data_IF_701715308757
#
_entry.id   IF_701715308757
#
_cell.length_a   1.000
_cell.length_b   1.000
_cell.length_c   1.000
_cell.angle_alpha   90.00
_cell.angle_beta   90.00
_cell.angle_gamma   90.00
#
_symmetry.space_group_name_H-M   'P 1'
#
loop_
_entity.id
_entity.type
_entity.pdbx_description
1 polymer ?
#
# COMPACT_ATOMS: atom_id res chain seq x y z
N UNK A 1 -27.50 24.04 19.17
CA UNK A 1 -26.36 23.32 18.27
C UNK A 1 -27.31 22.65 16.95
N UNK A 2 -26.88 22.92 15.75
CA UNK A 2 -27.55 22.21 15.06
C UNK A 2 -27.67 20.79 15.01
N UNK A 3 -28.17 19.90 15.71
CA UNK A 3 -28.63 18.68 16.15
C UNK A 3 -28.87 18.03 14.75
N UNK A 4 -29.24 17.82 13.62
CA UNK A 4 -29.54 17.46 12.17
C UNK A 4 -28.23 17.07 11.73
N UNK A 5 -27.55 18.47 11.72
CA UNK A 5 -25.93 18.34 11.40
C UNK A 5 -25.34 17.58 11.83
N UNK A 6 -25.22 17.25 13.26
CA UNK A 6 -24.08 16.96 14.07
C UNK A 6 -24.40 15.18 13.83
N UNK A 7 -25.76 14.37 13.56
CA UNK A 7 -26.06 13.66 13.18
C UNK A 7 -25.54 12.95 11.57
N UNK A 8 -25.68 13.86 11.03
CA UNK A 8 -25.00 13.96 9.44
C UNK A 8 -23.10 13.91 9.32
N UNK A 9 -22.73 14.69 10.30
CA UNK A 9 -21.37 14.31 10.37
C UNK A 9 -20.73 13.22 11.32
N UNK A 10 -21.23 12.67 12.05
CA UNK A 10 -20.58 12.02 13.03
C UNK A 10 -21.01 10.30 12.64
N UNK A 11 -22.66 10.37 12.26
CA UNK A 11 -22.93 9.07 12.14
C UNK A 11 -23.73 8.91 13.51
N UNK A 12 -23.53 9.61 13.97
CA UNK A 12 -23.63 9.24 15.71
C UNK A 12 -25.37 9.29 16.23
N UNK A 13 -26.19 8.29 17.06
CA UNK A 13 -27.73 8.85 17.35
C UNK A 13 -27.26 9.61 18.60
N UNK A 14 -28.58 10.84 18.85
CA UNK A 14 -28.79 11.05 20.72
C UNK A 14 -27.97 10.49 21.49
N UNK A 15 -28.58 9.19 21.49
CA UNK A 15 -28.14 7.65 22.55
C UNK A 15 -26.83 7.32 22.69
N UNK A 16 -26.20 7.22 21.56
CA UNK A 16 -24.82 7.22 21.29
C UNK A 16 -23.76 7.83 21.61
N UNK A 17 -24.36 9.57 21.58
CA UNK A 17 -23.49 10.47 22.22
C UNK A 17 -23.62 10.59 23.69
N UNK A 18 -25.14 10.72 24.41
CA UNK A 18 -25.05 10.51 25.84
C UNK A 18 -24.40 9.19 26.50
N UNK A 19 -23.77 7.95 25.54
CA UNK A 19 -23.29 6.70 25.95
C UNK A 19 -21.37 7.19 25.70
N UNK A 20 -21.28 7.76 24.78
CA UNK A 20 -19.90 8.39 24.40
C UNK A 20 -19.30 9.06 25.55
N UNK A 21 -20.02 10.12 25.79
CA UNK A 21 -19.78 11.04 26.94
C UNK A 21 -19.78 10.68 28.34
N UNK A 22 -20.38 9.64 28.45
CA UNK A 22 -20.81 9.15 29.67
C UNK A 22 -19.21 8.43 29.70
N UNK A 23 -19.10 7.57 28.93
CA UNK A 23 -17.43 7.36 28.79
C UNK A 23 -16.49 7.91 29.21
N UNK A 24 -16.35 9.23 28.08
CA UNK A 24 -15.18 10.25 28.41
C UNK A 24 -15.29 10.38 29.67
N UNK A 25 -16.25 10.92 30.31
CA UNK A 25 -16.46 11.38 31.63
C UNK A 25 -15.30 10.46 32.24
N UNK A 26 -15.61 8.81 32.32
CA UNK A 26 -14.66 7.79 33.03
C UNK A 26 -13.59 7.74 32.91
N UNK A 27 -13.19 8.17 31.48
CA UNK A 27 -11.18 8.33 31.03
C UNK A 27 -10.35 8.95 31.76
N UNK A 28 -9.25 8.48 32.22
CA UNK A 28 -7.81 8.93 32.60
C UNK A 28 -7.66 10.11 31.90
N UNK A 29 -6.81 10.89 32.15
CA UNK A 29 -6.36 12.13 31.39
C UNK A 29 -5.57 11.91 30.40
N UNK A 30 -4.90 10.67 30.28
CA UNK A 30 -3.54 10.52 29.32
C UNK A 30 -4.57 9.82 28.36
N UNK A 31 -5.72 8.75 28.36
CA UNK A 31 -6.55 8.84 27.40
C UNK A 31 -7.58 9.98 27.12
N UNK A 32 -7.62 10.85 27.63
CA UNK A 32 -8.69 12.20 26.82
C UNK A 32 -7.86 12.97 26.29
N UNK A 33 -5.75 13.46 26.43
CA UNK A 33 -5.10 13.41 25.47
C UNK A 33 -5.02 13.09 23.94
N UNK A 34 -5.05 11.59 24.17
CA UNK A 34 -5.16 10.59 22.85
C UNK A 34 -6.91 11.03 22.06
N UNK A 35 -7.50 11.25 22.39
CA UNK A 35 -9.09 11.52 21.97
C UNK A 35 -9.11 13.32 21.40
N UNK A 36 -7.70 13.79 21.95
CA UNK A 36 -7.45 15.15 21.58
C UNK A 36 -6.97 15.19 20.29
N UNK A 37 -5.66 14.31 20.62
CA UNK A 37 -5.18 14.15 19.25
C UNK A 37 -5.48 13.41 18.01
N UNK A 38 -7.05 12.37 18.25
CA UNK A 38 -7.64 12.02 17.18
C UNK A 38 -8.47 12.91 16.59
N UNK A 39 -9.05 13.79 17.39
CA UNK A 39 -10.07 15.24 17.10
C UNK A 39 -9.13 15.82 16.42
N UNK A 40 -8.11 16.56 16.90
CA UNK A 40 -7.25 17.13 15.51
C UNK A 40 -7.05 16.70 14.33
N UNK A 41 -6.51 15.67 14.46
CA UNK A 41 -6.52 14.47 13.20
C UNK A 41 -7.59 14.50 12.13
N UNK A 42 -8.55 14.61 13.15
CA UNK A 42 -9.83 14.18 12.40
C UNK A 42 -10.64 15.67 11.52
N UNK A 43 -10.15 16.85 12.34
CA UNK A 43 -10.31 18.16 11.92
C UNK A 43 -9.60 18.41 10.66
N UNK A 44 -8.17 18.05 10.79
CA UNK A 44 -7.47 18.61 9.69
C UNK A 44 -7.46 17.46 8.03
N UNK A 45 -8.36 16.38 8.53
CA UNK A 45 -8.85 15.34 7.14
C UNK A 45 -9.99 15.85 6.54
N UNK A 46 -11.30 16.24 7.63
CA UNK A 46 -12.50 16.48 7.52
C UNK A 46 -12.49 18.41 7.14
N UNK A 47 -10.94 18.85 6.83
CA UNK A 47 -11.43 20.80 6.73
C UNK A 47 -12.51 21.08 6.06
N UNK A 48 -12.67 20.53 4.84
CA UNK A 48 -13.68 20.88 4.00
C UNK A 48 -15.04 21.22 4.71
N UNK A 49 -15.47 20.32 5.48
CA UNK A 49 -16.92 20.69 6.39
C UNK A 49 -16.88 21.19 7.07
N UNK A 50 -16.00 22.34 7.44
CA UNK A 50 -16.19 23.44 8.56
C UNK A 50 -16.94 24.26 7.99
N UNK A 51 -16.90 24.60 6.75
CA UNK A 51 -17.14 25.62 6.24
C UNK A 51 -19.00 25.93 6.07
N UNK A 52 -19.46 24.49 5.86
CA UNK A 52 -20.96 24.10 5.96
C UNK A 52 -21.39 24.40 7.30
N UNK A 53 -20.71 23.49 8.17
CA UNK A 53 -21.22 23.24 9.44
C UNK A 53 -21.36 24.22 10.66
N UNK A 54 -19.99 25.30 10.28
CA UNK A 54 -19.52 26.07 11.35
C UNK A 54 -18.64 25.76 12.47
N UNK A 55 -18.21 26.48 13.11
CA UNK A 55 -16.77 25.95 13.88
C UNK A 55 -16.95 25.35 15.06
N UNK A 56 -17.82 25.61 15.83
CA UNK A 56 -18.54 24.96 17.13
C UNK A 56 -18.89 23.58 17.10
N UNK A 57 -19.65 23.36 15.95
CA UNK A 57 -20.27 22.15 15.43
C UNK A 57 -19.86 21.35 14.71
N UNK A 58 -18.75 21.97 14.20
CA UNK A 58 -17.57 20.74 13.49
C UNK A 58 -16.60 19.90 14.22
N UNK A 59 -15.86 21.00 15.70
CA UNK A 59 -15.05 20.71 16.66
C UNK A 59 -15.88 20.10 17.30
N UNK A 60 -17.20 19.96 17.75
CA UNK A 60 -17.98 18.70 18.61
C UNK A 60 -18.34 17.20 17.57
N UNK A 61 -18.35 17.97 16.50
CA UNK A 61 -18.56 16.37 15.56
C UNK A 61 -17.47 15.72 15.55
N UNK A 62 -16.12 16.30 15.51
CA UNK A 62 -15.40 15.84 15.63
C UNK A 62 -14.26 14.99 16.52
N UNK A 63 -14.92 16.00 17.88
CA UNK A 63 -15.05 14.91 19.22
C UNK A 63 -15.67 13.69 19.08
N UNK A 64 -16.51 13.63 18.99
CA UNK A 64 -17.99 12.71 19.26
C UNK A 64 -17.85 11.61 17.97
N UNK A 65 -16.86 11.97 17.06
CA UNK A 65 -16.68 11.05 16.27
C UNK A 65 -15.15 10.10 16.08
N UNK A 66 -14.56 10.96 17.06
CA UNK A 66 -13.14 10.64 17.73
C UNK A 66 -13.50 9.66 19.10
N UNK A 67 -14.34 9.52 19.67
CA UNK A 67 -14.99 8.95 20.60
C UNK A 67 -15.83 7.70 20.26
N UNK A 68 -16.15 7.66 19.16
CA UNK A 68 -17.02 6.71 18.49
C UNK A 68 -16.04 5.88 18.08
N UNK A 69 -14.87 6.35 16.65
CA UNK A 69 -14.29 5.54 16.00
C UNK A 69 -13.14 4.61 17.35
N UNK A 70 -12.91 5.56 18.36
CA UNK A 70 -11.96 4.85 19.75
C UNK A 70 -12.57 4.11 20.48
N UNK A 71 -13.64 3.81 21.05
CA UNK A 71 -14.88 2.99 21.08
C UNK A 71 -14.79 1.39 20.18
N UNK A 72 -15.39 2.02 18.85
CA UNK A 72 -15.19 0.82 18.20
C UNK A 72 -13.61 -0.20 17.68
N UNK A 73 -12.87 0.89 17.58
CA UNK A 73 -11.20 0.21 17.78
C UNK A 73 -10.73 -0.32 19.49
N UNK A 74 -11.50 -0.13 20.29
CA UNK A 74 -11.12 -0.80 21.07
C UNK A 74 -12.35 -2.01 21.56
N UNK A 75 -13.10 -1.90 21.06
CA UNK A 75 -14.25 -3.25 21.26
C UNK A 75 -14.26 -4.24 19.76
N UNK A 76 -13.47 -3.89 19.14
CA UNK A 76 -12.62 -4.62 18.09
C UNK A 76 -11.58 -5.69 18.74
N UNK A 77 -10.73 -4.63 18.94
CA UNK A 77 -9.45 -5.18 19.71
C UNK A 77 -9.82 -6.42 20.74
N UNK A 78 -10.89 -5.92 21.54
CA UNK A 78 -11.18 -6.94 22.86
C UNK A 78 -12.09 -8.55 22.08
N UNK A 79 -12.64 -8.14 20.80
CA UNK A 79 -13.63 -9.05 19.85
C UNK A 79 -12.18 -9.80 19.47
N UNK A 80 -10.75 -9.30 18.88
CA UNK A 80 -9.79 -10.27 18.41
C UNK A 80 -9.13 -11.04 19.83
N UNK A 81 -9.46 -10.49 20.93
CA UNK A 81 -8.60 -11.03 22.21
C UNK A 81 -9.52 -12.03 22.33
N UNK A 82 -10.45 -12.05 22.15
CA UNK A 82 -11.37 -13.56 22.56
C UNK A 82 -11.55 -14.16 21.52
N UNK A 83 -11.19 -14.01 20.18
CA UNK A 83 -11.47 -14.87 19.58
C UNK A 83 -10.14 -16.30 19.31
N UNK A 84 -10.30 -17.59 19.59
CA UNK A 84 -9.46 -18.41 19.04
C UNK A 84 -8.45 -18.30 18.14
N UNK A 85 -7.57 -18.56 18.11
CA UNK A 85 -6.00 -18.25 17.54
C UNK A 85 -6.26 -18.51 15.87
N UNK A 86 -6.42 -19.86 16.17
CA UNK A 86 -7.16 -20.25 14.63
C UNK A 86 -8.34 -19.56 14.06
N UNK A 87 -8.74 -18.65 14.16
CA UNK A 87 -9.91 -18.09 13.58
C UNK A 87 -9.28 -17.11 13.11
N UNK A 88 -8.20 -16.10 13.97
CA UNK A 88 -7.25 -15.11 13.84
C UNK A 88 -6.31 -15.61 12.30
N UNK A 89 -6.31 -16.67 12.50
CA UNK A 89 -4.89 -17.27 11.56
C UNK A 89 -5.37 -17.16 10.07
N UNK A 90 -6.97 -17.82 10.44
CA UNK A 90 -7.87 -17.76 9.30
C UNK A 90 -8.00 -16.35 8.74
N UNK A 91 -8.46 -15.42 9.60
CA UNK A 91 -8.66 -13.91 8.90
C UNK A 91 -7.60 -12.85 8.59
N UNK A 92 -6.11 -13.74 9.10
CA UNK A 92 -5.02 -13.05 8.73
C UNK A 92 -4.94 -13.66 6.96
N UNK A 93 -5.65 -14.73 6.47
CA UNK A 93 -4.81 -15.44 5.22
C UNK A 93 -5.84 -15.05 4.55
N UNK A 94 -7.03 -14.71 4.87
CA UNK A 94 -7.96 -14.00 3.80
C UNK A 94 -7.39 -12.45 4.28
N UNK A 95 -6.83 -11.97 5.12
CA UNK A 95 -6.62 -10.53 4.31
C UNK A 95 -5.15 -10.81 3.76
N UNK A 96 -4.66 -11.57 3.49
CA UNK A 96 -3.63 -11.80 2.41
C UNK A 96 -3.83 -12.49 1.35
N UNK A 97 -4.53 -12.93 1.39
CA UNK A 97 -5.41 -13.59 0.00
C UNK A 97 -6.16 -12.19 -0.36
N UNK A 98 -6.82 -11.08 0.09
CA UNK A 98 -7.69 -10.21 -0.26
C UNK A 98 -6.41 -8.95 -0.48
N UNK A 99 -5.47 -9.33 -0.07
CA UNK A 99 -3.99 -7.97 -0.41
C UNK A 99 -3.96 -8.23 -2.21
N UNK A 100 -3.85 -9.48 -2.89
CA UNK A 100 -3.68 -9.20 -4.00
C UNK A 100 -4.53 -7.88 -4.84
N UNK A 101 -5.33 -7.58 -4.35
CA UNK A 101 -6.72 -6.85 -4.45
C UNK A 101 -6.60 -5.28 -4.30
N UNK A 102 -4.96 -4.91 -3.89
CA UNK A 102 -4.25 -3.85 -4.01
C UNK A 102 -3.97 -3.20 -4.90
N UNK A 103 -4.63 -1.87 -5.20
CA UNK A 103 -4.59 -1.35 -6.52
C UNK A 103 -3.10 -1.26 -7.02
N UNK A 104 -2.75 -1.78 -8.27
CA UNK A 104 -1.28 -2.11 -8.03
C UNK A 104 -0.90 -0.82 -8.24
N UNK A 105 0.50 -0.33 -7.19
CA UNK A 105 1.70 0.17 -7.47
C UNK A 105 1.74 0.76 -8.57
N UNK A 106 1.72 2.63 -8.85
CA UNK A 106 2.08 2.95 -10.21
C UNK A 106 3.54 2.20 -10.59
N UNK A 107 3.70 1.42 -11.24
CA UNK A 107 5.18 1.59 -11.60
C UNK A 107 5.86 2.71 -12.16
N UNK A 108 6.98 2.59 -11.11
CA UNK A 108 7.75 3.73 -11.56
C UNK A 108 8.61 3.88 -12.68
N UNK A 109 8.80 5.14 -13.67
CA UNK A 109 9.53 4.98 -14.88
C UNK A 109 10.52 3.83 -15.38
N UNK A 110 11.41 3.45 -14.01
CA UNK A 110 12.46 2.60 -14.06
C UNK A 110 11.87 1.30 -13.91
N UNK A 111 10.61 1.09 -13.11
CA UNK A 111 10.28 -0.47 -13.16
C UNK A 111 9.35 -0.74 -14.61
N UNK A 112 8.62 0.73 -15.34
CA UNK A 112 8.25 -0.24 -16.59
C UNK A 112 9.26 -0.06 -17.39
N UNK A 113 10.17 0.00 -17.77
CA UNK A 113 11.02 0.27 -18.44
C UNK A 113 12.19 -1.48 -18.16
N UNK A 114 11.95 -1.77 -16.92
CA UNK A 114 12.81 -3.03 -16.51
C UNK A 114 11.64 -4.28 -16.92
N UNK A 115 9.99 -4.02 -16.75
CA UNK A 115 9.36 -4.73 -17.41
C UNK A 115 9.53 -4.86 -18.68
N UNK A 116 9.54 -3.44 -19.74
CA UNK A 116 9.27 -4.03 -21.39
C UNK A 116 10.84 -4.50 -21.34
N UNK A 117 12.23 -4.17 -21.04
CA UNK A 117 13.30 -5.09 -21.00
C UNK A 117 12.99 -6.69 -21.22
N UNK A 118 12.47 -6.54 -19.90
CA UNK A 118 12.68 -8.21 -19.72
C UNK A 118 11.51 -8.97 -20.47
N UNK A 119 10.63 -8.01 -21.05
CA UNK A 119 9.60 -8.72 -22.39
C UNK A 119 9.90 -8.85 -23.48
N UNK A 120 10.85 -8.20 -24.16
CA UNK A 120 11.76 -8.18 -25.37
C UNK A 120 13.05 -8.14 -24.84
N UNK A 121 14.04 -9.01 -24.55
CA UNK A 121 15.19 -9.47 -24.21
C UNK A 121 15.68 -10.29 -25.02
N UNK A 122 14.91 -10.77 -25.83
CA UNK A 122 15.67 -11.95 -26.94
C UNK A 122 16.25 -11.29 -28.08
N UNK A 123 15.93 -9.89 -28.61
CA UNK A 123 16.09 -9.36 -29.73
C UNK A 123 16.63 -7.57 -28.55
N UNK A 124 16.45 -7.19 -27.61
CA UNK A 124 17.10 -6.14 -27.14
C UNK A 124 18.44 -6.15 -26.95
N UNK A 125 19.06 -7.06 -26.55
CA UNK A 125 20.49 -7.08 -26.49
C UNK A 125 21.32 -6.94 -28.00
N UNK A 126 20.67 -7.99 -28.93
CA UNK A 126 21.56 -7.73 -30.40
C UNK A 126 20.72 -6.26 -30.62
N UNK A 127 20.21 -5.68 -30.77
CA UNK A 127 19.82 -3.99 -31.22
C UNK A 127 20.41 -3.36 -30.59
N UNK A 128 20.73 -3.16 -29.37
CA UNK A 128 21.69 -2.31 -28.16
C UNK A 128 23.23 -2.39 -29.25
N UNK A 129 23.35 -3.73 -29.60
CA UNK A 129 24.49 -4.15 -30.01
C UNK A 129 25.40 -3.74 -31.64
N UNK A 130 24.22 -3.38 -32.05
CA UNK A 130 24.09 -2.82 -33.69
C UNK A 130 23.27 -1.60 -33.64
N UNK A 131 22.85 -0.87 -33.03
CA UNK A 131 22.29 0.52 -33.46
C UNK A 131 22.72 0.91 -31.98
N UNK A 132 22.77 2.94 -32.36
CA UNK A 132 22.63 3.33 -31.48
C UNK A 132 21.38 3.20 -29.84
N UNK A 133 21.51 3.50 -29.01
CA UNK A 133 19.97 4.19 -27.86
C UNK A 133 19.11 4.62 -28.35
N UNK A 134 19.79 5.86 -28.94
CA UNK A 134 18.28 6.59 -29.62
C UNK A 134 17.61 6.10 -30.58
N UNK A 135 18.05 5.39 -31.65
CA UNK A 135 17.15 4.67 -32.85
C UNK A 135 16.36 3.27 -31.96
N UNK A 136 17.44 2.80 -31.26
CA UNK A 136 16.50 1.84 -29.97
C UNK A 136 14.99 2.00 -29.56
N UNK A 137 15.42 3.94 -28.88
CA UNK A 137 14.14 4.15 -28.07
C UNK A 137 13.49 4.61 -28.77
N UNK A 138 14.03 5.47 -30.79
CA UNK A 138 12.73 6.16 -31.73
C UNK A 138 12.09 4.73 -31.95
N UNK A 139 12.43 3.10 -32.40
CA UNK A 139 11.68 1.92 -32.69
C UNK A 139 10.78 2.08 -31.38
N UNK A 140 11.17 1.49 -29.99
CA UNK A 140 10.56 0.97 -29.21
C UNK A 140 9.20 2.41 -29.04
N UNK A 141 9.32 3.79 -29.51
CA UNK A 141 8.49 4.90 -29.71
C UNK A 141 7.72 4.77 -30.74
N UNK A 142 8.06 4.12 -31.66
CA UNK A 142 6.96 4.17 -33.00
C UNK A 142 5.98 2.83 -32.69
N UNK A 143 7.07 1.74 -32.63
CA UNK A 143 6.26 0.23 -33.05
C UNK A 143 5.32 0.26 -31.58
N UNK A 144 5.90 0.61 -30.37
CA UNK A 144 4.94 0.27 -28.78
C UNK A 144 4.20 1.10 -28.44
N UNK A 145 4.21 2.48 -28.97
CA UNK A 145 3.95 3.51 -28.32
C UNK A 145 4.37 4.11 -27.08
N UNK A 146 5.66 3.60 -26.45
CA UNK A 146 6.04 3.94 -25.30
C UNK A 146 6.94 5.28 -25.24
N UNK A 147 7.15 5.63 -24.67
CA UNK A 147 8.00 6.85 -24.24
C UNK A 147 9.13 6.75 -23.04
N UNK A 148 10.34 6.34 -23.34
CA UNK A 148 11.28 5.83 -21.86
C UNK A 148 12.73 6.98 -21.93
N UNK A 149 12.92 7.61 -20.60
CA UNK A 149 13.87 8.68 -21.09
C UNK A 149 15.47 7.70 -20.95
N UNK A 150 16.31 8.19 -21.53
CA UNK A 150 17.18 7.63 -21.90
C UNK A 150 18.36 6.98 -21.26
N UNK A 151 18.90 8.02 -19.86
CA UNK A 151 19.23 7.23 -18.74
C UNK A 151 18.47 6.83 -18.23
N UNK A 152 17.58 6.32 -17.86
CA UNK A 152 16.28 4.98 -16.81
C UNK A 152 16.31 4.37 -17.83
N UNK A 153 15.94 4.03 -19.33
CA UNK A 153 16.51 3.01 -19.87
C UNK A 153 17.76 2.38 -20.03
N UNK A 154 18.36 3.45 -20.48
CA UNK A 154 19.77 2.46 -20.00
C UNK A 154 20.62 2.05 -18.58
N UNK A 155 19.94 2.59 -17.48
CA UNK A 155 20.10 2.18 -16.05
C UNK A 155 19.31 0.66 -15.87
N UNK A 156 18.27 0.52 -16.40
CA UNK A 156 17.28 -0.59 -16.37
C UNK A 156 17.87 -1.77 -17.39
N UNK A 157 18.11 -1.50 -18.08
CA UNK A 157 18.79 -2.72 -19.47
C UNK A 157 20.45 -2.73 -18.58
N UNK A 158 21.31 -2.19 -17.91
CA UNK A 158 22.43 -2.59 -17.62
C UNK A 158 21.84 -3.41 -16.25
N UNK A 159 21.37 -3.05 -15.64
CA UNK A 159 20.30 -3.76 -14.21
C UNK A 159 20.28 -5.29 -15.20
N UNK A 160 19.49 -5.12 -16.39
CA UNK A 160 18.97 -6.64 -16.20
C UNK A 160 20.17 -7.56 -16.94
N UNK A 161 20.69 -6.83 -17.42
CA UNK A 161 22.04 -7.48 -18.28
C UNK A 161 23.09 -8.46 -17.12
N UNK A 162 23.41 -7.30 -16.08
CA UNK A 162 24.03 -7.83 -14.68
C UNK A 162 23.23 -9.02 -14.23
N UNK A 163 22.39 -8.61 -13.77
CA UNK A 163 21.21 -10.02 -13.19
C UNK A 163 20.49 -10.88 -14.07
N UNK A 164 20.97 -10.78 -15.39
CA UNK A 164 20.77 -12.36 -16.10
C UNK A 164 22.24 -12.73 -16.29
N UNK A 165 23.51 -11.98 -16.67
CA UNK A 165 24.55 -12.72 -16.41
C UNK A 165 25.21 -13.43 -14.58
N UNK A 166 24.71 -12.85 -13.55
CA UNK A 166 24.31 -13.49 -12.47
C UNK A 166 23.91 -14.68 -12.66
N UNK A 167 22.53 -14.77 -13.50
CA UNK A 167 21.43 -16.63 -13.18
C UNK A 167 22.25 -16.92 -14.50
N UNK A 168 22.43 -16.55 -15.56
CA UNK A 168 23.59 -17.09 -16.43
C UNK A 168 24.70 -18.35 -15.52
N UNK A 169 25.31 -17.76 -14.83
CA UNK A 169 26.38 -18.16 -13.80
C UNK A 169 26.27 -18.75 -12.87
N UNK A 170 25.02 -18.76 -12.37
CA UNK A 170 24.62 -19.72 -11.49
C UNK A 170 23.73 -20.64 -11.95
N UNK A 171 23.49 -20.93 -13.14
CA UNK A 171 22.84 -22.47 -14.27
C UNK A 171 24.47 -22.67 -14.87
N UNK A 172 25.18 -22.04 -14.77
CA UNK A 172 26.42 -23.54 -15.49
C UNK A 172 27.05 -23.52 -14.17
N UNK A 173 27.20 -23.32 -13.02
CA UNK A 173 27.82 -23.68 -11.49
C UNK A 173 26.87 -25.11 -10.91
N UNK A 174 25.61 -24.82 -11.60
CA UNK A 174 24.45 -26.36 -11.17
C UNK A 174 25.17 -27.37 -12.38
N UNK A 175 25.84 -27.39 -13.19
CA UNK A 175 25.98 -28.61 -14.47
C UNK A 175 27.47 -28.85 -14.32
N UNK A 176 28.12 -28.08 -12.91
CA UNK A 176 29.47 -28.91 -12.72
C UNK A 176 29.06 -30.31 -11.27
N UNK A 177 28.29 -30.45 -10.67
CA UNK A 177 27.46 -31.35 -9.97
C UNK A 177 26.57 -31.91 -10.30
N UNK A 178 26.83 -32.85 -11.10
CA UNK A 178 26.44 -34.16 -11.47
C UNK A 178 27.11 -34.97 -12.71
N UNK A 179 28.00 -35.90 -12.20
CA UNK A 179 28.48 -36.86 -12.59
C UNK A 179 28.77 -37.94 -11.46
N UNK A 180 27.62 -38.38 -11.38
CA UNK A 180 27.96 -39.58 -10.64
C UNK A 180 28.77 -40.74 -10.91
N UNK A 181 29.74 -41.34 -10.44
CA UNK A 181 30.87 -42.36 -10.75
C UNK A 181 29.70 -43.77 -10.59
N UNK A 182 29.64 -44.07 -11.30
CA UNK A 182 29.04 -45.67 -11.37
C UNK A 182 30.64 -46.63 -11.20
N UNK A 183 30.51 -46.78 -10.79
CA UNK A 183 31.87 -47.52 -9.55
C UNK A 183 31.05 -49.11 -10.38
N UNK A 184 31.91 -49.92 -11.30
CA UNK A 184 32.51 -51.32 -10.66
C UNK A 184 31.38 -52.30 -10.91
N UNK A 185 31.16 -53.24 -11.45
CA UNK A 185 31.06 -54.72 -11.26
C UNK A 185 32.17 -55.06 -12.78
#
# INVERSE_FOLDING_TARGET
MDVAKLDTLTGATADDRRRLLKWYAGMSDAQRVVVAAHQTTLMRRRRHLRAEAGQDVFAYAMFVAALYQLRHAKESLGRRRQQPPEQLALLERLRQAGQGCRRPKKRGPGEKAEAFIRAHYDWLPSAMERESLDRVLDFIRREYRLRFSRSTFYQAFQRIQKNMADWEAACDDTKAEKVPDFVGS
#
